data_IF_259719420147
#
_entry.id   IF_259719420147
#
_cell.length_a   1.000
_cell.length_b   1.000
_cell.length_c   1.000
_cell.angle_alpha   90.00
_cell.angle_beta   90.00
_cell.angle_gamma   90.00
#
_symmetry.space_group_name_H-M   'P 1'
#
loop_
_entity.id
_entity.type
_entity.pdbx_description
1 polymer ?
#
# COMPACT_ATOMS: atom_id res chain seq x y z
N UNK A 1 8.69 -0.11 5.39
CA UNK A 1 7.46 -0.53 5.97
C UNK A 1 7.18 0.56 6.40
N UNK A 2 7.89 1.75 7.13
CA UNK A 2 6.94 2.24 7.25
C UNK A 2 5.97 3.47 6.64
N UNK A 3 6.18 4.13 5.65
CA UNK A 3 5.73 4.42 4.66
C UNK A 3 4.79 3.71 3.91
N UNK A 4 4.74 2.44 3.76
CA UNK A 4 3.91 1.73 2.85
C UNK A 4 3.11 1.41 3.98
N UNK A 5 2.61 1.31 5.23
CA UNK A 5 2.05 0.97 6.31
C UNK A 5 1.05 2.05 6.22
N UNK A 6 1.75 3.59 6.73
CA UNK A 6 1.18 4.69 7.00
C UNK A 6 0.41 5.18 5.82
N UNK A 7 0.76 5.23 4.50
CA UNK A 7 0.01 5.55 3.24
C UNK A 7 -1.13 4.47 3.21
N UNK A 8 -0.88 3.13 3.66
CA UNK A 8 -1.71 2.42 3.29
C UNK A 8 -3.39 2.87 4.78
N UNK A 9 -2.83 2.18 5.66
CA UNK A 9 -3.59 2.56 6.73
C UNK A 9 -4.50 3.93 6.58
N UNK A 10 -3.82 5.11 6.34
CA UNK A 10 -4.83 6.64 5.54
C UNK A 10 -5.52 6.12 4.60
N UNK A 11 -5.26 5.65 3.57
CA UNK A 11 -6.08 4.67 2.71
C UNK A 11 -6.96 4.34 2.93
N UNK A 12 -7.23 3.32 3.79
CA UNK A 12 -8.38 2.37 4.52
C UNK A 12 -9.15 3.61 5.31
N UNK A 13 -8.63 4.44 5.90
CA UNK A 13 -9.13 5.46 6.76
C UNK A 13 -9.99 6.50 5.74
N UNK A 14 -9.37 6.37 4.16
CA UNK A 14 -10.16 6.82 3.15
C UNK A 14 -11.65 6.63 2.96
N UNK A 15 -11.34 5.41 2.58
CA UNK A 15 -12.38 4.68 1.90
C UNK A 15 -13.27 4.34 3.02
N UNK A 16 -13.15 4.22 3.80
CA UNK A 16 -14.09 3.76 5.09
C UNK A 16 -14.88 5.13 5.10
N UNK A 17 -14.03 6.24 5.01
CA UNK A 17 -15.04 7.72 5.07
C UNK A 17 -15.84 8.01 4.10
N UNK A 18 -15.42 7.44 2.65
CA UNK A 18 -16.44 7.65 1.59
C UNK A 18 -17.56 6.35 1.61
N UNK A 19 -16.81 5.28 2.10
CA UNK A 19 -18.51 4.26 2.58
C UNK A 19 -19.51 4.90 3.07
N UNK A 20 -18.83 5.51 4.05
CA UNK A 20 -19.84 5.85 5.28
C UNK A 20 -20.59 7.00 4.72
N UNK A 21 -20.13 8.17 3.93
CA UNK A 21 -20.66 9.71 3.60
C UNK A 21 -21.75 9.04 2.28
N UNK A 22 -21.35 7.36 1.46
CA UNK A 22 -22.25 6.68 0.32
C UNK A 22 -23.04 6.17 1.27
N UNK A 23 -23.25 5.75 2.21
CA UNK A 23 -24.16 5.25 3.12
C UNK A 23 -25.27 6.04 3.46
N UNK A 24 -24.83 6.81 4.50
CA UNK A 24 -25.43 8.31 4.81
C UNK A 24 -26.65 8.93 3.54
N UNK A 25 -25.59 8.46 2.40
CA UNK A 25 -26.42 9.49 1.23
C UNK A 25 -27.15 8.61 0.66
N UNK A 26 -27.38 7.36 0.55
CA UNK A 26 -28.58 6.54 0.35
C UNK A 26 -29.68 6.16 1.36
N UNK A 27 -29.19 5.97 2.54
CA UNK A 27 -30.36 6.42 3.58
C UNK A 27 -30.78 7.06 3.79
N UNK A 28 -30.67 8.76 3.17
CA UNK A 28 -31.22 9.50 3.13
C UNK A 28 -32.25 10.00 1.96
N UNK A 29 -32.20 8.92 0.87
CA UNK A 29 -32.61 9.21 -0.28
C UNK A 29 -33.51 8.11 0.09
N UNK A 30 -33.85 7.06 0.80
CA UNK A 30 -34.64 5.51 0.77
C UNK A 30 -35.91 5.51 1.96
N UNK A 31 -36.78 5.26 0.95
CA UNK A 31 -38.06 5.12 2.01
C UNK A 31 -37.58 4.47 3.33
N UNK A 32 -38.22 4.99 4.39
CA UNK A 32 -37.73 4.76 6.01
C UNK A 32 -38.27 3.02 6.03
N UNK A 33 -37.00 2.48 6.61
CA UNK A 33 -36.71 1.51 7.00
C UNK A 33 -36.75 0.12 5.71
N UNK A 34 -36.41 0.81 4.06
CA UNK A 34 -35.69 -0.02 3.57
C UNK A 34 -34.45 -0.29 3.34
N UNK A 35 -33.68 0.88 3.97
CA UNK A 35 -32.06 0.48 3.71
C UNK A 35 -31.24 0.75 4.60
N UNK A 36 -30.49 -0.09 4.97
CA UNK A 36 -29.46 -0.41 6.11
C UNK A 36 -27.97 -0.38 5.85
N UNK A 37 -27.75 1.16 6.21
CA UNK A 37 -25.88 1.55 6.64
C UNK A 37 -25.33 0.22 6.40
N UNK A 38 -25.32 -0.05 7.60
CA UNK A 38 -24.52 -1.36 8.17
C UNK A 38 -24.43 -2.47 7.33
N UNK A 39 -25.90 -2.84 6.49
CA UNK A 39 -25.70 -3.84 5.26
C UNK A 39 -25.34 -3.57 4.31
N UNK A 40 -25.44 -2.05 3.68
CA UNK A 40 -24.20 -1.81 2.73
C UNK A 40 -22.80 -1.80 3.18
N UNK A 41 -22.38 -1.00 4.09
CA UNK A 41 -20.92 -1.42 4.59
C UNK A 41 -20.27 -2.47 4.62
N UNK A 42 -21.07 -3.30 4.94
CA UNK A 42 -20.78 -5.27 5.10
C UNK A 42 -20.28 -5.50 4.04
N UNK A 43 -21.61 -5.16 3.25
CA UNK A 43 -21.58 -5.54 1.68
C UNK A 43 -19.96 -4.96 0.93
N UNK A 44 -19.94 -4.29 1.39
CA UNK A 44 -19.10 -3.13 0.20
C UNK A 44 -17.82 -3.77 0.39
N UNK A 45 -17.67 -3.51 2.06
CA UNK A 45 -16.00 -4.65 2.69
C UNK A 45 -15.97 -6.12 2.17
N UNK A 46 -17.07 -7.04 2.14
CA UNK A 46 -16.96 -8.07 1.84
C UNK A 46 -16.54 -8.21 0.30
N UNK A 47 -17.48 -7.77 -0.97
CA UNK A 47 -16.61 -7.47 -2.60
C UNK A 47 -15.92 -6.96 -2.68
N UNK A 48 -15.41 -5.83 -1.66
CA UNK A 48 -13.88 -5.51 -1.69
C UNK A 48 -12.59 -6.23 -1.43
N UNK A 49 -12.68 -6.43 -0.47
CA UNK A 49 -11.98 -7.55 0.17
C UNK A 49 -11.54 -9.10 -0.97
N UNK A 50 -12.62 -9.54 -1.09
CA UNK A 50 -12.86 -10.65 -1.87
C UNK A 50 -11.94 -10.28 -3.91
N UNK A 51 -12.41 -9.09 -4.33
CA UNK A 51 -11.64 -8.71 -5.05
C UNK A 51 -10.13 -8.74 -5.30
N UNK A 52 -10.04 -8.14 -3.96
CA UNK A 52 -8.35 -8.00 -3.56
C UNK A 52 -7.61 -9.31 -3.68
N UNK A 53 -8.48 -10.13 -2.50
CA UNK A 53 -7.96 -11.49 -2.79
C UNK A 53 -7.64 -12.29 -4.44
N UNK A 54 -8.87 -12.47 -5.30
CA UNK A 54 -8.83 -12.56 -6.76
C UNK A 54 -7.95 -11.69 -7.28
N UNK A 55 -7.39 -10.65 -7.57
CA UNK A 55 -6.96 -9.62 -8.16
C UNK A 55 -5.28 -10.09 -7.74
N UNK A 56 -4.81 -10.46 -6.08
CA UNK A 56 -3.45 -10.53 -5.55
C UNK A 56 -3.04 -11.98 -6.13
N UNK A 57 -4.02 -13.05 -6.37
CA UNK A 57 -3.56 -14.10 -7.23
C UNK A 57 -3.75 -14.50 -8.23
N UNK A 58 -4.08 -13.65 -9.07
CA UNK A 58 -3.71 -13.51 -10.27
C UNK A 58 -2.90 -13.18 -10.32
N UNK A 59 -2.25 -11.97 -9.58
CA UNK A 59 -1.43 -11.00 -10.17
C UNK A 59 0.41 -12.07 -8.99
N UNK A 60 -0.18 -13.01 -8.57
CA UNK A 60 0.93 -13.12 -7.75
C UNK A 60 1.03 -14.77 -8.68
N UNK A 61 0.34 -15.35 -9.23
CA UNK A 61 0.49 -16.34 -9.70
C UNK A 61 1.26 -16.04 -12.01
N UNK A 62 0.67 -15.00 -12.04
CA UNK A 62 1.02 -14.86 -13.44
C UNK A 62 2.01 -13.28 -13.41
N UNK A 63 2.03 -12.79 -12.78
CA UNK A 63 2.49 -11.02 -12.65
C UNK A 63 3.67 -11.42 -11.95
N UNK A 64 4.03 -11.65 -11.04
CA UNK A 64 5.25 -11.27 -9.60
C UNK A 64 6.51 -12.06 -10.40
N UNK A 65 6.30 -13.54 -11.02
CA UNK A 65 6.87 -14.15 -11.36
C UNK A 65 7.84 -13.30 -13.27
N UNK A 66 6.88 -12.74 -14.00
CA UNK A 66 7.50 -12.50 -15.11
C UNK A 66 8.07 -10.79 -14.86
N UNK A 67 7.44 -9.87 -13.71
CA UNK A 67 8.52 -8.58 -13.44
C UNK A 67 9.94 -8.57 -12.99
N UNK A 68 9.51 -9.92 -11.50
CA UNK A 68 11.10 -10.51 -11.38
C UNK A 68 11.85 -11.05 -12.27
N UNK A 69 11.53 -11.95 -12.96
CA UNK A 69 12.48 -12.48 -14.65
C UNK A 69 12.84 -10.98 -15.42
N UNK A 70 12.30 -10.41 -15.77
CA UNK A 70 12.57 -9.29 -16.74
C UNK A 70 12.34 -8.07 -16.26
N UNK A 71 11.52 -7.64 -15.09
CA UNK A 71 12.29 -5.90 -15.13
C UNK A 71 13.29 -6.23 -13.59
N UNK A 72 13.68 -7.26 -12.99
CA UNK A 72 14.18 -7.18 -11.96
C UNK A 72 13.56 -6.52 -10.64
N UNK A 73 14.35 -6.42 -9.32
CA UNK A 73 13.75 -5.87 -8.09
C UNK A 73 13.74 -4.79 -8.10
N UNK A 74 14.67 -4.21 -8.64
CA UNK A 74 14.51 -2.42 -8.65
C UNK A 74 13.19 -1.87 -9.25
N UNK A 75 12.54 -2.41 -10.11
CA UNK A 75 11.59 -2.37 -10.61
C UNK A 75 10.11 -2.84 -9.99
N UNK A 76 10.62 -3.89 -9.76
CA UNK A 76 9.62 -4.65 -8.64
C UNK A 76 8.83 -3.60 -7.32
N UNK A 77 9.89 -3.08 -6.64
CA UNK A 77 9.86 -2.33 -5.57
C UNK A 77 8.99 -1.05 -5.54
N UNK A 78 9.46 0.06 -6.94
CA UNK A 78 8.61 0.75 -7.19
C UNK A 78 7.34 0.81 -8.03
N UNK A 79 7.01 -0.39 -8.26
CA UNK A 79 5.27 -0.47 -8.76
C UNK A 79 4.61 -0.30 -7.86
N UNK A 80 4.31 -1.07 -6.31
CA UNK A 80 3.42 -0.67 -5.60
C UNK A 80 3.32 1.00 -5.10
N UNK A 81 4.28 1.92 -4.76
CA UNK A 81 4.42 3.27 -4.53
C UNK A 81 3.77 4.47 -5.93
N UNK A 82 4.24 3.46 -7.61
CA UNK A 82 3.69 4.06 -8.43
C UNK A 82 2.19 3.76 -8.52
N UNK A 83 1.61 2.64 -8.26
CA UNK A 83 0.06 2.26 -7.99
C UNK A 83 -0.54 3.56 -7.07
N UNK A 84 0.34 3.35 -5.92
CA UNK A 84 -0.22 4.16 -5.27
C UNK A 84 -0.56 5.90 -5.42
N UNK A 85 0.62 6.52 -5.63
CA UNK A 85 0.93 7.67 -6.63
C UNK A 85 -0.10 7.83 -7.46
N UNK A 86 -0.49 7.20 -8.33
CA UNK A 86 -1.77 6.95 -9.28
C UNK A 86 -2.96 7.06 -8.66
N UNK A 87 -3.55 6.41 -7.82
CA UNK A 87 -3.97 5.86 -7.32
C UNK A 87 -4.53 7.04 -6.54
N UNK A 88 -4.04 7.84 -5.54
CA UNK A 88 -4.24 8.85 -4.76
C UNK A 88 -4.26 10.39 -5.62
N UNK A 89 -3.46 10.63 -6.62
CA UNK A 89 -4.00 11.63 -7.71
C UNK A 89 -4.96 11.54 -8.10
N UNK A 90 -5.71 10.41 -8.44
CA UNK A 90 -7.02 10.36 -8.79
C UNK A 90 -8.12 10.35 -8.00
N UNK A 91 -7.86 9.81 -6.90
CA UNK A 91 -9.00 10.28 -5.43
C UNK A 91 -9.09 11.55 -5.34
N UNK A 92 -7.61 12.03 -5.51
CA UNK A 92 -7.47 13.75 -5.25
C UNK A 92 -8.22 14.69 -6.37
N UNK A 93 -8.35 14.47 -7.25
CA UNK A 93 -9.46 14.67 -8.63
C UNK A 93 -10.39 14.52 -8.88
N UNK A 94 -11.00 13.07 -8.23
CA UNK A 94 -12.54 12.41 -8.35
C UNK A 94 -13.00 11.93 -6.57
N UNK A 95 -13.17 12.91 -5.72
CA UNK A 95 -13.46 12.23 -4.10
C UNK A 95 -14.64 11.92 -4.08
N UNK A 96 -15.76 11.87 -5.04
CA UNK A 96 -16.75 11.70 -4.92
C UNK A 96 -17.31 10.24 -5.46
N UNK A 97 -16.09 9.41 -6.20
CA UNK A 97 -16.56 8.15 -7.05
C UNK A 97 -16.20 7.37 -6.00
N UNK A 98 -17.08 6.57 -5.14
CA UNK A 98 -16.68 5.62 -4.37
C UNK A 98 -16.23 4.20 -5.09
N UNK A 99 -16.34 3.90 -6.67
CA UNK A 99 -16.37 3.02 -7.32
C UNK A 99 -14.25 3.24 -7.71
N UNK A 100 -14.05 4.51 -7.92
CA UNK A 100 -12.51 4.76 -8.16
C UNK A 100 -11.58 4.41 -6.90
N UNK A 101 -12.54 4.96 -5.73
CA UNK A 101 -11.24 4.85 -4.36
C UNK A 101 -11.45 3.11 -4.47
N UNK A 102 -12.80 2.81 -4.74
CA UNK A 102 -12.44 0.84 -4.40
C UNK A 102 -11.55 0.65 -5.49
N UNK A 103 -11.42 0.77 -6.59
CA UNK A 103 -10.61 0.37 -7.77
C UNK A 103 -8.84 0.63 -7.41
N UNK A 104 -8.70 1.74 -7.08
CA UNK A 104 -7.44 2.15 -6.21
C UNK A 104 -7.19 1.82 -5.16
N UNK A 105 -7.77 1.58 -4.13
CA UNK A 105 -7.40 1.01 -3.21
C UNK A 105 -7.12 -1.23 -3.26
N UNK A 106 -7.71 -1.30 -4.33
CA UNK A 106 -7.60 -2.29 -4.88
C UNK A 106 -6.53 -3.12 -5.86
N UNK A 107 -5.92 -2.25 -5.89
CA UNK A 107 -4.64 -2.33 -6.85
C UNK A 107 -3.46 -2.10 -6.11
N UNK A 108 -3.76 -1.13 -5.33
CA UNK A 108 -2.95 -1.02 -4.15
C UNK A 108 -2.56 -2.39 -3.42
N UNK A 109 -3.60 -2.81 -2.86
CA UNK A 109 -3.68 -3.76 -1.43
C UNK A 109 -3.02 -4.72 -2.37
N UNK A 110 -3.78 -5.34 -3.67
CA UNK A 110 -3.36 -6.57 -4.29
C UNK A 110 -1.99 -6.58 -4.39
N UNK A 111 -1.53 -5.68 -5.02
CA UNK A 111 0.24 -5.39 -5.47
C UNK A 111 0.82 -5.33 -4.04
N UNK A 112 0.59 -4.88 -3.06
CA UNK A 112 1.02 -5.17 -1.82
C UNK A 112 1.01 -6.84 -0.95
N UNK A 113 0.25 -7.70 -1.17
CA UNK A 113 0.29 -8.94 -0.74
C UNK A 113 0.28 -9.54 -1.52
N UNK A 114 1.00 -9.64 -2.88
CA UNK A 114 1.61 -10.60 -3.96
C UNK A 114 3.04 -9.65 -4.53
N UNK A 115 3.43 -9.02 -5.13
CA UNK A 115 4.27 -8.39 -5.63
C UNK A 115 5.23 -7.76 -4.49
N UNK A 116 4.97 -6.77 -3.63
CA UNK A 116 5.92 -5.95 -2.57
C UNK A 116 6.06 -6.84 -1.45
N UNK A 117 5.04 -7.99 -0.91
CA UNK A 117 5.50 -9.05 -0.21
C UNK A 117 6.42 -10.19 -0.63
N UNK A 118 6.48 -10.12 -1.68
CA UNK A 118 7.51 -11.28 -2.43
C UNK A 118 8.89 -10.07 -2.45
N UNK A 119 8.77 -8.97 -3.01
CA UNK A 119 9.98 -8.26 -2.87
C UNK A 119 10.69 -8.16 -1.63
N UNK A 120 9.96 -7.62 -0.99
CA UNK A 120 10.22 -8.05 0.48
C UNK A 120 11.29 -8.98 1.25
N UNK A 121 11.22 -10.11 0.66
CA UNK A 121 11.71 -11.17 0.88
C UNK A 121 12.95 -11.05 -0.24
N UNK A 122 13.06 -10.94 -1.37
CA UNK A 122 13.74 -10.82 -1.87
C UNK A 122 14.80 -9.71 -1.23
N UNK A 123 14.48 -8.36 -0.95
CA UNK A 123 15.89 -7.56 -0.57
C UNK A 123 16.31 -7.86 0.37
N UNK A 124 16.20 -8.74 1.43
CA UNK A 124 16.86 -9.31 2.28
C UNK A 124 18.19 -10.94 1.61
N UNK A 125 17.69 -11.50 0.51
CA UNK A 125 18.61 -12.67 -0.11
C UNK A 125 20.43 -11.98 0.15
N UNK A 126 20.51 -10.51 -0.20
CA UNK A 126 22.15 -10.42 -0.02
C UNK A 126 22.55 -9.92 1.64
N UNK A 127 21.99 -10.17 2.33
CA UNK A 127 22.18 -9.97 3.76
C UNK A 127 22.58 -11.28 4.87
N UNK A 128 23.10 -11.19 5.50
CA UNK A 128 23.56 -12.27 6.47
C UNK A 128 21.97 -12.94 7.67
N UNK A 129 22.03 -13.68 8.47
CA UNK A 129 21.00 -14.32 8.99
C UNK A 129 20.62 -13.35 9.95
N UNK A 130 22.33 -12.75 10.59
CA UNK A 130 21.73 -11.77 11.88
C UNK A 130 21.34 -10.54 11.71
N UNK A 131 21.73 -9.88 10.30
CA UNK A 131 21.25 -8.70 10.01
C UNK A 131 19.49 -8.53 9.07
N UNK A 132 19.14 -9.98 9.04
CA UNK A 132 18.00 -10.26 8.39
C UNK A 132 16.97 -10.74 9.42
N UNK A 133 17.42 -11.02 10.27
CA UNK A 133 16.08 -11.34 11.94
C UNK A 133 15.97 -9.73 12.65
N UNK A 134 17.53 -9.05 12.77
CA UNK A 134 17.54 -8.39 13.53
C UNK A 134 16.76 -6.76 12.92
N UNK A 135 16.67 -7.14 11.37
CA UNK A 135 16.13 -6.04 10.70
C UNK A 135 14.48 -6.48 10.94
N UNK A 136 14.01 -7.39 10.69
CA UNK A 136 12.50 -7.92 10.31
C UNK A 136 11.75 -7.75 11.84
N UNK A 137 12.69 -7.64 13.12
CA UNK A 137 12.25 -7.65 14.58
C UNK A 137 11.94 -6.19 14.75
N UNK A 138 13.03 -5.02 13.84
CA UNK A 138 13.01 -3.75 14.25
C UNK A 138 11.78 -3.44 13.04
N UNK A 139 11.35 -3.61 11.90
CA UNK A 139 10.39 -3.35 10.64
C UNK A 139 8.73 -3.71 11.36
N UNK A 140 8.62 -5.02 11.74
CA UNK A 140 7.65 -5.73 12.58
C UNK A 140 7.17 -5.12 13.94
N UNK A 141 8.15 -5.03 14.12
CA UNK A 141 7.42 -4.42 15.90
C UNK A 141 7.98 -2.94 16.63
N UNK A 142 8.48 -1.95 15.36
CA UNK A 142 8.71 -0.76 15.69
C UNK A 142 8.24 0.02 14.14
N UNK A 143 8.57 -0.10 12.95
CA UNK A 143 7.84 0.82 12.05
C UNK A 143 7.14 0.75 11.79
N UNK A 144 6.56 -0.78 11.26
CA UNK A 144 4.42 -1.03 11.08
C UNK A 144 3.73 -0.44 12.15
N UNK A 145 4.58 -0.02 13.79
CA UNK A 145 3.68 0.34 14.72
C UNK A 145 4.17 1.32 14.41
N UNK A 146 5.10 2.16 14.40
CA UNK A 146 4.67 3.60 14.39
C UNK A 146 4.49 4.34 12.79
N UNK A 147 4.05 3.66 11.70
CA UNK A 147 3.03 4.00 10.55
C UNK A 147 2.13 3.98 11.04
N UNK A 148 1.48 2.90 11.84
CA UNK A 148 0.03 2.76 12.69
C UNK A 148 -0.48 4.30 13.19
N UNK A 149 0.56 4.54 14.14
CA UNK A 149 0.49 5.38 15.09
C UNK A 149 0.73 6.85 14.47
N UNK A 150 1.24 6.86 13.42
CA UNK A 150 1.43 8.42 12.24
C UNK A 150 0.46 8.51 11.68
N UNK A 151 -0.28 7.06 10.95
CA UNK A 151 -1.43 7.29 10.63
C UNK A 151 -2.91 7.67 11.43
N UNK A 152 -3.04 7.08 12.30
CA UNK A 152 -3.83 7.73 13.45
C UNK A 152 -4.25 9.25 14.07
N UNK A 153 -2.31 9.55 14.36
CA UNK A 153 -2.03 11.20 14.03
C UNK A 153 -2.34 11.73 12.95
N UNK A 154 -2.46 11.57 11.78
CA UNK A 154 -2.42 12.40 10.79
C UNK A 154 -4.32 12.47 10.58
N UNK A 155 -4.87 11.48 10.87
CA UNK A 155 -6.42 11.86 10.73
C UNK A 155 -6.84 11.90 11.87
N UNK A 156 -6.72 12.49 13.09
CA UNK A 156 -7.19 13.06 13.85
C UNK A 156 -6.91 14.42 14.09
N UNK A 157 -5.39 14.88 13.41
CA UNK A 157 -5.19 16.48 13.24
C UNK A 157 -5.74 16.77 11.71
N UNK A 158 -6.34 15.77 10.99
CA UNK A 158 -7.06 15.98 9.82
C UNK A 158 -8.00 16.55 10.21
N UNK A 159 -9.16 15.72 10.38
CA UNK A 159 -10.37 15.73 11.16
C UNK A 159 -10.03 16.75 12.15
N UNK A 160 -9.76 16.71 12.87
CA UNK A 160 -10.34 17.75 14.41
C UNK A 160 -9.33 19.40 14.24
N UNK A 161 -8.60 19.30 13.80
CA UNK A 161 -8.00 21.05 13.44
C UNK A 161 -7.71 20.92 12.21
N UNK A 162 -7.63 20.35 10.99
CA UNK A 162 -7.47 21.29 9.83
C UNK A 162 -8.82 20.70 8.67
N UNK A 163 -9.67 20.15 9.56
CA UNK A 163 -10.82 19.76 8.44
C UNK A 163 -10.65 19.28 7.26
N UNK A 164 -9.77 18.62 7.30
CA UNK A 164 -9.80 17.36 5.81
C UNK A 164 -11.16 16.86 5.43
N UNK A 165 -11.17 17.37 4.24
CA UNK A 165 -11.96 16.24 3.21
C UNK A 165 -10.91 15.38 2.39
N UNK A 166 -12.32 13.92 2.10
CA UNK A 166 -10.93 13.61 1.21
C UNK A 166 -10.00 13.39 0.79
N UNK A 167 -10.32 14.80 -0.14
CA UNK A 167 -9.09 15.53 -1.43
C UNK A 167 -7.80 15.96 -0.59
N UNK A 168 -8.12 16.73 0.61
CA UNK A 168 -7.05 17.11 1.93
C UNK A 168 -6.54 15.09 2.35
N UNK A 169 -6.59 14.75 2.67
CA UNK A 169 -6.38 13.11 3.12
C UNK A 169 -5.36 12.27 1.87
N UNK A 170 -6.39 12.60 0.54
CA UNK A 170 -5.38 12.34 -0.86
C UNK A 170 -4.09 13.15 -1.39
N UNK A 171 -4.24 14.00 -1.16
CA UNK A 171 -3.09 15.21 -1.40
C UNK A 171 -1.79 14.94 -0.29
N UNK A 172 -2.33 14.28 0.95
CA UNK A 172 -1.14 14.02 2.18
C UNK A 172 -1.02 13.10 1.93
N UNK A 173 -1.32 12.07 1.23
CA UNK A 173 -0.66 10.60 0.78
C UNK A 173 -0.13 10.46 -0.26
N UNK A 174 -0.49 11.27 -1.27
CA UNK A 174 0.76 11.80 -2.62
C UNK A 174 1.82 11.99 -2.32
N UNK A 175 1.95 12.80 -0.95
CA UNK A 175 2.85 13.74 -0.72
C UNK A 175 3.93 12.76 -0.25
N UNK A 176 3.53 11.74 1.19
CA UNK A 176 4.07 10.03 1.37
C UNK A 176 4.69 9.68 0.75
N UNK A 177 3.71 9.54 -0.29
CA UNK A 177 4.14 8.45 -1.31
C UNK A 177 5.65 8.82 -2.49
N UNK A 178 5.50 10.09 -2.49
CA UNK A 178 6.51 10.66 -2.97
C UNK A 178 7.59 10.81 -2.30
N UNK A 179 7.82 10.47 -0.98
CA UNK A 179 8.78 10.60 -0.41
C UNK A 179 9.10 8.93 -0.34
N UNK A 180 8.43 8.11 -0.25
CA UNK A 180 8.51 6.64 -0.32
C UNK A 180 8.68 6.32 -1.76
N UNK A 181 8.40 7.00 -2.47
CA UNK A 181 9.03 6.64 -4.25
C UNK A 181 11.11 6.83 -4.07
N UNK A 182 11.44 8.04 -3.92
CA UNK A 182 12.41 8.55 -3.86
C UNK A 182 13.23 7.35 -2.74
N UNK A 183 12.62 6.75 -1.89
CA UNK A 183 13.17 5.95 -1.02
C UNK A 183 13.02 4.24 -1.09
N UNK A 184 12.21 3.74 -2.11
CA UNK A 184 11.65 2.64 -3.19
C UNK A 184 13.29 2.57 -4.15
N UNK A 185 13.37 4.02 -5.28
CA UNK A 185 14.38 3.78 -6.04
C UNK A 185 15.79 3.79 -5.09
N UNK A 186 16.22 4.38 -3.75
CA UNK A 186 17.39 4.14 -3.04
C UNK A 186 17.64 2.86 -2.61
N UNK A 187 17.00 2.33 -2.11
CA UNK A 187 16.66 0.89 -1.66
C UNK A 187 17.01 0.12 -3.01
N UNK A 188 16.25 0.29 -4.21
CA UNK A 188 16.56 -0.44 -5.09
C UNK A 188 17.57 -0.24 -5.84
N UNK A 189 18.50 0.87 -5.83
CA UNK A 189 19.81 0.78 -6.65
C UNK A 189 20.59 0.50 -5.17
N UNK A 190 20.82 0.64 -3.90
CA UNK A 190 21.35 -0.53 -3.01
C UNK A 190 21.71 -1.98 -2.94
N UNK A 191 20.17 -2.27 -3.58
CA UNK A 191 19.77 -3.82 -3.13
C UNK A 191 20.86 -4.30 -4.58
N UNK A 192 20.22 -3.83 -5.35
CA UNK A 192 21.77 -4.06 -6.32
C UNK A 192 22.95 -4.03 -6.06
N UNK A 193 23.57 -3.00 -5.66
CA UNK A 193 24.79 -2.88 -5.47
C UNK A 193 25.44 -3.92 -4.25
N UNK A 194 24.49 -4.43 -3.38
CA UNK A 194 24.80 -5.31 -2.63
C UNK A 194 24.58 -6.97 -2.93
N UNK A 195 24.29 -7.10 -4.12
CA UNK A 195 24.06 -8.01 -4.84
C UNK A 195 25.05 -8.31 -5.80
N UNK A 196 25.52 -7.76 -6.37
CA UNK A 196 26.71 -7.59 -7.21
C UNK A 196 28.05 -7.76 -6.48
N UNK A 197 28.08 -7.56 -4.98
CA UNK A 197 29.36 -7.50 -4.14
C UNK A 197 29.41 -9.15 -4.00
N UNK A 198 28.10 -9.38 -3.17
CA UNK A 198 27.94 -11.26 -2.98
C UNK A 198 28.25 -11.88 -4.08
N UNK A 199 27.89 -11.55 -5.19
CA UNK A 199 28.53 -12.59 -6.59
C UNK A 199 29.97 -12.49 -6.61
N UNK A 200 30.68 -11.36 -6.67
CA UNK A 200 31.64 -11.23 -6.48
C UNK A 200 32.67 -11.56 -5.87
N UNK A 201 32.65 -11.41 -4.34
CA UNK A 201 32.99 -12.63 -3.35
C UNK A 201 32.92 -14.15 -3.20
N UNK A 202 31.57 -14.81 -4.00
CA UNK A 202 31.23 -16.34 -4.19
C UNK A 202 32.40 -16.87 -5.23
N UNK A 203 32.38 -16.16 -6.11
CA UNK A 203 33.14 -15.81 -7.93
C UNK A 203 35.26 -15.83 -7.36
N UNK A 204 35.28 -15.25 -6.41
CA UNK A 204 36.19 -15.20 -5.43
C UNK A 204 37.18 -16.41 -5.31
N UNK A 205 36.20 -16.81 -4.41
CA UNK A 205 36.27 -18.18 -3.39
C UNK A 205 36.62 -19.26 -4.23
N UNK A 206 35.66 -19.29 -5.32
CA UNK A 206 34.97 -21.02 -5.94
C UNK A 206 36.67 -20.64 -7.24
N UNK A 207 37.76 -20.12 -7.10
CA UNK A 207 39.23 -19.91 -7.34
C UNK A 207 40.16 -20.11 -6.45
#
# INVERSE_FOLDING_TARGET
>A
MLFTNWVNTTGEYIIGRAVSDEAARLAANSPAGDFSENTFIARFYADYYFIVGVVGLIMQLFIVSRILKYLGVRFAIMTLPVIAFGGYFLIALFPTMLNLLRWAKTAENATDYSLNNTVRHILFLPTTREEKYKAKVAIDSFFVRAGDVLSAAIVFVGVTWLSFSITGFAIFNMSLVGIWLLLAFLIGRKNRELVDAVETEKSTVAV
#
